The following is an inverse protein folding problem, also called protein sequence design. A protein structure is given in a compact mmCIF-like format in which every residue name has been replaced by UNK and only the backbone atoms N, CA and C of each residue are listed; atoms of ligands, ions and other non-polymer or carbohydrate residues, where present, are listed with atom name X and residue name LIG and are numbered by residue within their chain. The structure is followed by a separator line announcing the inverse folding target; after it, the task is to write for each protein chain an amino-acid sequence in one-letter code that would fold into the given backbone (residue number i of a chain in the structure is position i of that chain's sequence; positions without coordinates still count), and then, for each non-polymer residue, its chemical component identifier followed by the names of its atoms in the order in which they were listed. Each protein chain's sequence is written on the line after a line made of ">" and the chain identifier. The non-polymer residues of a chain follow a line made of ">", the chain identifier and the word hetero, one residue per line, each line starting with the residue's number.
data_IF_082401680987
#
_entry.id   IF_082401680987
#
_cell.length_a   1.000
_cell.length_b   1.000
_cell.length_c   1.000
_cell.angle_alpha   90.00
_cell.angle_beta   90.00
_cell.angle_gamma   90.00
#
_symmetry.space_group_name_H-M   'P 1'
#
loop_
_entity.id
_entity.type
_entity.pdbx_description
1 polymer ?
#
# COMPACT_ATOMS: atom_id res chain seq x y z
N UNK A 1 30.18 58.74 -49.57
CA UNK A 1 30.61 57.68 -48.19
C UNK A 1 32.08 57.90 -48.15
N UNK A 2 32.12 58.47 -47.16
CA UNK A 2 33.41 59.21 -47.17
C UNK A 2 34.17 58.51 -45.63
N UNK A 3 35.48 58.22 -45.14
CA UNK A 3 36.41 57.54 -44.13
C UNK A 3 37.21 58.47 -43.45
N UNK A 4 36.73 58.91 -42.50
CA UNK A 4 38.30 58.47 -41.51
C UNK A 4 39.17 58.97 -42.38
N UNK A 5 39.53 59.77 -40.70
CA UNK A 5 41.06 59.93 -40.56
C UNK A 5 41.26 60.87 -39.05
N UNK A 6 41.75 59.70 -37.95
CA UNK A 6 43.23 59.87 -37.22
C UNK A 6 43.86 61.40 -36.64
N UNK A 7 44.09 61.77 -35.27
CA UNK A 7 45.21 60.76 -34.73
C UNK A 7 45.53 61.57 -33.63
N UNK A 8 45.71 61.44 -32.50
CA UNK A 8 46.64 60.86 -31.44
C UNK A 8 46.42 62.59 -29.90
N UNK A 9 46.74 62.75 -29.46
CA UNK A 9 47.78 62.25 -27.88
C UNK A 9 47.79 62.91 -26.48
N UNK A 10 47.87 62.00 -25.73
CA UNK A 10 48.01 62.19 -24.03
C UNK A 10 48.89 63.83 -24.04
N UNK A 11 48.53 64.29 -22.68
CA UNK A 11 49.32 63.66 -21.54
C UNK A 11 49.08 63.85 -20.01
N UNK A 12 49.05 63.33 -18.88
CA UNK A 12 49.07 63.18 -17.46
C UNK A 12 49.82 64.78 -16.96
N UNK A 13 49.40 64.97 -15.29
CA UNK A 13 49.62 64.66 -14.51
C UNK A 13 48.82 64.53 -13.00
N UNK A 14 49.18 64.12 -12.06
CA UNK A 14 49.18 64.17 -10.31
C UNK A 14 47.94 64.59 -9.75
N UNK A 15 47.24 64.47 -8.71
CA UNK A 15 47.26 64.08 -7.55
C UNK A 15 46.74 63.40 -6.21
N UNK A 16 46.92 62.28 -5.46
CA UNK A 16 46.68 62.42 -4.25
C UNK A 16 45.22 62.86 -3.74
N UNK A 17 44.73 61.78 -3.11
CA UNK A 17 44.10 61.09 -1.71
C UNK A 17 43.29 60.53 -0.94
N UNK A 18 43.48 59.64 -0.16
CA UNK A 18 42.38 59.23 0.56
C UNK A 18 41.19 58.08 -0.15
N UNK A 19 40.92 56.65 -0.13
CA UNK A 19 41.02 56.30 0.99
C UNK A 19 39.64 56.11 1.76
N UNK A 20 39.08 55.32 1.38
CA UNK A 20 37.73 54.95 2.11
C UNK A 20 36.90 53.49 2.03
N UNK A 21 37.35 52.56 2.14
CA UNK A 21 37.13 51.26 2.25
C UNK A 21 35.53 51.06 2.74
N UNK A 22 34.67 50.81 1.38
CA UNK A 22 33.20 50.52 2.02
C UNK A 22 33.27 48.71 2.47
N UNK A 23 33.13 48.45 3.74
CA UNK A 23 32.72 47.12 4.46
C UNK A 23 30.92 46.85 3.43
N UNK A 24 31.05 45.93 2.47
CA UNK A 24 29.96 45.41 2.69
C UNK A 24 29.28 44.91 3.94
N UNK A 25 28.68 44.81 4.88
CA UNK A 25 27.23 44.47 5.62
C UNK A 25 26.66 43.38 5.34
N UNK A 26 26.94 42.35 4.91
CA UNK A 26 26.13 41.05 4.19
C UNK A 26 24.93 40.63 5.75
N UNK A 27 24.01 40.38 5.88
CA UNK A 27 22.24 40.36 6.50
C UNK A 27 22.30 39.19 6.32
N UNK A 28 22.40 38.23 6.88
CA UNK A 28 22.24 36.79 7.09
C UNK A 28 21.23 37.15 7.99
N UNK A 29 19.88 36.57 6.64
CA UNK A 29 18.49 36.62 7.60
C UNK A 29 18.45 34.66 7.61
N UNK A 30 17.67 34.61 8.79
CA UNK A 30 17.98 33.27 8.60
C UNK A 30 16.32 32.67 8.65
N UNK A 31 16.79 32.10 7.95
CA UNK A 31 15.35 31.43 7.20
C UNK A 31 14.76 30.05 8.10
N UNK A 32 13.59 30.30 9.42
CA UNK A 32 13.32 29.94 9.48
C UNK A 32 12.48 28.67 8.94
N UNK A 33 12.58 27.55 9.13
CA UNK A 33 11.88 26.46 8.60
C UNK A 33 10.97 26.12 9.45
N UNK A 34 9.33 26.58 9.03
CA UNK A 34 8.37 27.00 9.65
C UNK A 34 7.79 24.82 8.90
N UNK A 35 8.21 24.12 10.28
CA UNK A 35 7.54 22.83 9.94
C UNK A 35 5.93 22.86 10.22
N UNK A 36 5.52 22.59 9.30
CA UNK A 36 3.98 22.23 9.10
C UNK A 36 3.76 21.15 9.93
N UNK A 37 2.52 21.63 11.11
CA UNK A 37 2.60 20.16 11.82
C UNK A 37 1.50 19.45 10.80
N UNK A 38 1.75 17.79 10.62
CA UNK A 38 1.12 17.47 9.93
C UNK A 38 0.06 16.26 10.62
N UNK A 39 -1.08 17.14 10.12
CA UNK A 39 -2.26 16.58 10.92
C UNK A 39 -2.83 15.63 9.67
N UNK A 40 -2.90 14.67 10.28
CA UNK A 40 -4.21 13.20 10.07
C UNK A 40 -5.30 13.43 10.01
N UNK A 41 -5.62 13.55 8.59
CA UNK A 41 -6.87 13.75 7.79
C UNK A 41 -7.69 12.59 8.33
N UNK A 42 -8.31 12.98 9.67
CA UNK A 42 -9.54 12.34 10.09
C UNK A 42 -10.89 13.34 9.12
N UNK A 43 -10.72 12.62 8.37
CA UNK A 43 -12.50 13.15 7.74
C UNK A 43 -13.40 13.29 8.66
N UNK A 44 -14.60 13.93 9.04
CA UNK A 44 -15.51 13.77 10.09
C UNK A 44 -16.02 12.50 10.06
N UNK A 45 -16.51 11.91 10.84
CA UNK A 45 -17.19 10.85 11.39
C UNK A 45 -16.56 9.43 11.90
N UNK A 46 -15.19 9.82 12.10
CA UNK A 46 -14.42 8.11 12.63
C UNK A 46 -14.24 7.82 11.73
N UNK A 47 -14.45 8.27 10.51
CA UNK A 47 -13.79 7.17 9.44
C UNK A 47 -12.55 7.39 9.11
N UNK A 48 -11.22 6.67 8.48
CA UNK A 48 -10.21 6.32 8.89
C UNK A 48 -9.78 5.70 7.42
N UNK A 49 -8.15 6.26 6.80
CA UNK A 49 -7.56 6.14 5.04
C UNK A 49 -6.32 5.41 5.70
N UNK A 50 -5.74 4.44 4.72
CA UNK A 50 -4.34 4.32 4.84
C UNK A 50 -3.71 5.77 4.30
N UNK A 51 -2.82 6.22 5.24
CA UNK A 51 -1.92 7.01 3.96
C UNK A 51 -1.00 6.98 2.95
N UNK A 52 -0.17 5.36 3.44
CA UNK A 52 0.41 4.60 2.62
C UNK A 52 -0.70 3.37 2.54
N UNK A 53 -0.82 2.95 1.48
CA UNK A 53 -1.57 1.68 0.56
C UNK A 53 -1.35 0.44 1.63
N UNK A 54 -1.86 -0.57 2.14
CA UNK A 54 -1.10 -1.72 2.03
C UNK A 54 -1.28 -2.61 0.70
N UNK A 55 -0.34 -3.48 0.49
CA UNK A 55 -0.16 -3.92 -0.60
C UNK A 55 -0.19 -5.46 -0.65
N UNK A 56 -1.13 -6.16 -1.47
CA UNK A 56 -0.94 -7.75 -2.03
C UNK A 56 -0.20 -7.64 -2.87
N UNK A 57 1.04 -8.72 -1.70
CA UNK A 57 2.39 -9.27 -2.37
C UNK A 57 2.26 -10.97 -2.62
N UNK A 58 1.05 -11.61 -2.58
CA UNK A 58 1.27 -12.86 -3.03
C UNK A 58 0.01 -13.47 -2.98
N UNK A 59 -0.44 -14.20 -3.94
CA UNK A 59 -1.77 -15.60 -3.66
C UNK A 59 -0.75 -16.60 -4.35
N UNK A 60 -1.12 -17.54 -3.45
CA UNK A 60 -0.46 -18.60 -3.91
C UNK A 60 -1.77 -20.05 -3.62
N UNK A 61 -1.49 -20.96 -3.80
CA UNK A 61 -2.36 -22.39 -3.60
C UNK A 61 -1.63 -23.49 -3.28
N UNK A 62 -2.17 -24.48 -2.76
CA UNK A 62 -1.74 -25.85 -2.32
C UNK A 62 -2.39 -26.56 -3.34
N UNK A 63 -1.77 -26.63 -4.42
CA UNK A 63 -2.75 -27.77 -5.72
C UNK A 63 -2.01 -29.03 -5.36
N UNK A 64 -2.60 -30.01 -5.09
CA UNK A 64 -2.76 -31.62 -5.51
C UNK A 64 -3.69 -31.92 -6.10
N UNK A 65 -4.63 -31.52 -7.41
CA UNK A 65 -5.44 -31.85 -7.63
C UNK A 65 -6.84 -31.57 -7.20
N UNK A 66 -7.92 -32.24 -7.67
CA UNK A 66 -9.19 -31.47 -7.70
C UNK A 66 -9.72 -31.78 -6.08
N UNK A 67 -8.93 -31.83 -5.15
CA UNK A 67 -9.15 -31.86 -3.72
C UNK A 67 -9.19 -30.55 -2.74
N UNK A 68 -9.16 -30.65 -1.48
CA UNK A 68 -9.71 -29.72 -0.84
C UNK A 68 -7.74 -29.01 -0.61
N UNK A 69 -7.72 -27.56 -0.94
CA UNK A 69 -6.95 -26.91 -0.42
C UNK A 69 -6.64 -25.27 0.10
N UNK A 70 -5.38 -24.75 0.50
CA UNK A 70 -5.34 -23.92 1.30
C UNK A 70 -4.80 -22.78 0.10
N UNK A 71 -5.72 -21.95 0.28
CA UNK A 71 -5.25 -20.40 -0.71
C UNK A 71 -4.78 -19.49 -0.04
N UNK A 72 -3.63 -18.54 0.00
CA UNK A 72 -3.33 -17.63 0.72
C UNK A 72 -3.16 -16.65 -0.33
N UNK A 73 -3.21 -15.09 0.89
CA UNK A 73 -3.17 -14.02 0.63
C UNK A 73 -2.26 -12.99 1.33
N UNK A 74 -0.92 -12.76 0.99
CA UNK A 74 -0.05 -12.03 1.93
C UNK A 74 -0.02 -10.85 1.54
N UNK A 75 -0.60 -9.67 2.47
CA UNK A 75 -0.81 -8.41 2.43
C UNK A 75 0.31 -8.00 3.53
N UNK A 76 1.19 -6.94 2.76
CA UNK A 76 2.08 -5.73 3.36
C UNK A 76 1.07 -4.66 3.88
N UNK A 77 1.36 -4.54 5.07
CA UNK A 77 1.36 -2.64 5.31
C UNK A 77 2.70 -2.26 6.12
N UNK A 78 2.60 -1.18 5.10
CA UNK A 78 3.93 -0.26 4.92
C UNK A 78 3.98 0.46 6.48
N UNK A 79 5.21 0.41 7.04
CA UNK A 79 5.29 1.25 8.14
C UNK A 79 5.10 2.85 8.38
N UNK A 80 5.15 3.52 7.01
CA UNK A 80 3.99 4.68 7.15
C UNK A 80 2.75 4.44 6.23
N UNK A 81 2.30 3.57 6.87
CA UNK A 81 0.20 3.58 6.33
C UNK A 81 -0.28 4.49 7.15
N UNK A 82 -0.15 4.95 8.14
CA UNK A 82 -1.17 5.91 9.06
C UNK A 82 -1.77 4.87 9.89
N UNK A 83 -2.44 4.50 9.40
CA UNK A 83 -3.78 3.28 9.88
C UNK A 83 -3.21 1.77 9.99
N UNK A 84 -3.34 1.26 11.03
CA UNK A 84 -3.51 -0.68 11.02
C UNK A 84 -4.90 -1.00 10.14
N UNK A 85 -4.28 -2.32 9.39
CA UNK A 85 -5.08 -3.23 9.02
C UNK A 85 -6.40 -4.05 9.64
N UNK A 86 -7.89 -3.36 9.98
CA UNK A 86 -8.49 -4.07 10.63
C UNK A 86 -9.06 -5.07 9.81
N UNK A 87 -9.49 -5.34 8.75
CA UNK A 87 -9.99 -6.38 8.21
C UNK A 87 -9.61 -6.27 6.81
N UNK A 88 -9.87 -7.69 6.24
CA UNK A 88 -9.62 -7.92 4.46
C UNK A 88 -10.63 -8.37 3.94
N UNK A 89 -11.14 -8.49 2.86
CA UNK A 89 -12.18 -9.19 1.64
C UNK A 89 -10.98 -9.80 1.01
N UNK A 90 -11.93 -11.02 0.63
CA UNK A 90 -10.95 -11.46 -0.41
C UNK A 90 -12.55 -12.27 -1.49
N UNK A 91 -12.84 -11.49 -3.06
CA UNK A 91 -13.82 -12.06 -3.27
C UNK A 91 -13.24 -12.39 -4.71
N UNK A 92 -14.13 -14.08 -5.13
CA UNK A 92 -13.65 -14.16 -6.76
C UNK A 92 -14.69 -13.40 -7.60
N UNK A 93 -13.67 -13.45 -8.86
CA UNK A 93 -14.04 -12.41 -9.63
C UNK A 93 -14.72 -13.87 -10.02
N UNK A 94 -16.08 -13.68 -11.00
CA UNK A 94 -16.52 -13.89 -11.97
C UNK A 94 -15.95 -15.43 -12.73
N UNK A 95 -16.04 -16.36 -12.82
CA UNK A 95 -14.65 -17.42 -13.37
C UNK A 95 -16.21 -18.94 -13.72
N UNK A 96 -15.93 -19.62 -14.66
CA UNK A 96 -16.41 -20.66 -15.44
C UNK A 96 -16.77 -21.69 -14.06
N UNK A 97 -16.15 -21.49 -12.87
CA UNK A 97 -16.26 -22.28 -11.35
C UNK A 97 -16.44 -21.46 -10.10
N UNK A 98 -16.82 -21.34 -9.31
CA UNK A 98 -17.10 -20.41 -7.70
C UNK A 98 -16.54 -21.67 -6.74
N UNK A 99 -15.59 -21.28 -6.26
CA UNK A 99 -14.79 -21.96 -5.13
C UNK A 99 -15.50 -21.94 -3.95
N UNK A 100 -15.40 -22.59 -3.12
CA UNK A 100 -16.64 -22.40 -1.69
C UNK A 100 -15.34 -23.02 -0.79
N UNK A 101 -15.32 -21.83 0.30
CA UNK A 101 -15.20 -22.09 1.31
C UNK A 101 -15.23 -22.66 2.63
N UNK A 102 -14.34 -23.68 3.67
CA UNK A 102 -14.50 -23.69 4.90
C UNK A 102 -13.93 -22.66 6.01
N UNK A 103 -14.90 -22.04 6.57
CA UNK A 103 -14.43 -20.55 7.18
C UNK A 103 -13.71 -21.28 8.63
N UNK A 104 -14.57 -22.64 8.37
CA UNK A 104 -14.13 -22.93 10.15
C UNK A 104 -12.63 -23.81 10.17
N UNK A 105 -12.37 -23.72 8.94
CA UNK A 105 -10.61 -24.44 8.84
C UNK A 105 -9.52 -23.40 8.56
N UNK A 106 -10.54 -21.71 7.88
CA UNK A 106 -9.64 -20.89 7.57
C UNK A 106 -8.86 -20.10 8.89
N UNK A 107 -7.74 -19.17 8.59
CA UNK A 107 -6.85 -18.78 9.77
C UNK A 107 -6.11 -17.44 9.11
N UNK A 108 -5.58 -16.73 9.76
CA UNK A 108 -4.49 -16.13 9.57
C UNK A 108 -3.40 -15.72 10.47
N UNK A 109 -2.39 -15.96 9.98
CA UNK A 109 -0.90 -15.67 10.77
C UNK A 109 -0.17 -14.59 10.37
N UNK A 110 1.00 -14.00 10.92
CA UNK A 110 1.74 -12.78 10.70
C UNK A 110 3.18 -13.72 9.84
N UNK A 111 3.65 -12.72 8.57
CA UNK A 111 4.53 -13.12 7.59
C UNK A 111 4.17 -13.63 6.31
N UNK A 112 4.80 -14.38 5.92
CA UNK A 112 4.27 -14.84 4.39
C UNK A 112 5.24 -16.51 4.13
N UNK A 113 5.34 -17.08 5.07
CA UNK A 113 6.00 -18.53 4.88
C UNK A 113 4.33 -19.35 4.73
N UNK A 114 4.74 -20.13 3.69
CA UNK A 114 3.57 -20.91 3.18
C UNK A 114 3.48 -21.78 4.03
N UNK A 115 4.23 -22.60 4.97
CA UNK A 115 4.17 -23.40 6.34
C UNK A 115 3.18 -22.56 7.66
N UNK A 116 2.95 -21.25 7.53
CA UNK A 116 2.33 -20.57 8.46
C UNK A 116 3.30 -19.81 9.07
N UNK A 117 2.63 -19.18 10.22
CA UNK A 117 3.46 -18.04 11.08
C UNK A 117 2.94 -18.27 12.41
N UNK A 118 3.29 -17.37 13.42
CA UNK A 118 2.35 -16.63 14.79
C UNK A 118 0.67 -16.24 14.04
N UNK A 119 0.23 -17.37 14.68
CA UNK A 119 -1.34 -17.17 14.59
C UNK A 119 -1.73 -15.91 15.06
N UNK A 120 -2.83 -14.93 14.10
CA UNK A 120 -3.61 -13.99 14.28
C UNK A 120 -4.85 -14.44 14.94
N UNK A 121 -5.04 -14.31 15.96
CA UNK A 121 -6.99 -14.06 16.43
C UNK A 121 -7.58 -13.19 15.74
N UNK A 122 -9.11 -13.83 15.17
CA UNK A 122 -9.93 -13.24 14.17
C UNK A 122 -11.30 -12.65 15.06
N UNK A 123 -11.34 -11.43 15.22
CA UNK A 123 -12.90 -11.46 15.92
C UNK A 123 -14.07 -11.90 14.64
N UNK A 124 -13.45 -11.90 13.42
CA UNK A 124 -14.81 -12.59 12.65
C UNK A 124 -14.37 -13.05 11.50
N UNK A 125 -15.17 -14.01 10.81
CA UNK A 125 -14.81 -14.46 9.30
C UNK A 125 -16.07 -15.26 8.73
N UNK A 126 -15.97 -14.33 7.48
CA UNK A 126 -17.24 -15.08 6.68
C UNK A 126 -18.01 -13.59 6.15
N UNK A 127 -18.51 -13.53 5.10
CA UNK A 127 -18.67 -12.50 4.04
C UNK A 127 -19.46 -12.92 2.88
N UNK A 128 -20.35 -11.73 2.11
CA UNK A 128 -21.26 -12.08 1.23
C UNK A 128 -22.73 -12.17 2.03
N UNK A 129 -23.48 -11.43 0.97
CA UNK A 129 -25.53 -12.36 1.43
C UNK A 129 -25.11 -13.23 1.18
N UNK A 130 -26.35 -14.13 1.84
CA UNK A 130 -26.18 -15.96 1.43
C UNK A 130 -25.81 -16.09 0.19
N UNK A 131 -26.33 -15.05 -0.99
CA UNK A 131 -26.81 -15.61 -2.17
C UNK A 131 -25.50 -15.57 -2.92
N UNK A 132 -24.19 -14.41 -2.00
CA UNK A 132 -22.82 -14.26 -2.66
C UNK A 132 -22.21 -15.21 -2.13
N UNK A 133 -21.47 -16.26 -2.57
CA UNK A 133 -20.97 -17.75 -1.77
C UNK A 133 -19.82 -17.46 -2.36
N UNK A 134 -19.32 -16.50 -2.86
CA UNK A 134 -17.80 -15.90 -3.40
C UNK A 134 -16.60 -15.05 -2.62
N UNK A 135 -17.09 -14.46 -1.94
CA UNK A 135 -16.38 -13.62 -0.87
C UNK A 135 -16.14 -14.16 0.62
N UNK A 136 -15.22 -13.96 0.92
CA UNK A 136 -15.24 -14.01 2.66
C UNK A 136 -13.96 -12.75 3.17
N UNK A 137 -14.64 -11.89 4.12
CA UNK A 137 -13.99 -11.15 5.03
C UNK A 137 -13.88 -12.19 5.90
N UNK A 138 -12.34 -11.43 6.18
CA UNK A 138 -11.65 -11.76 7.65
C UNK A 138 -11.61 -10.05 8.51
N UNK A 139 -12.33 -10.51 9.97
CA UNK A 139 -11.86 -9.22 10.97
C UNK A 139 -10.76 -9.07 11.71
N UNK A 140 -10.00 -9.22 11.77
CA UNK A 140 -8.42 -9.52 12.80
C UNK A 140 -9.07 -8.72 14.53
N UNK A 141 -9.28 -9.60 15.34
CA UNK A 141 -9.12 -9.00 16.42
C UNK A 141 -8.16 -7.97 17.15
N UNK A 142 -7.34 -7.84 16.87
CA UNK A 142 -6.62 -6.93 17.06
C UNK A 142 -5.93 -6.78 15.88
N UNK A 143 -6.21 -5.27 15.06
CA UNK A 143 -5.51 -5.15 14.37
C UNK A 143 -4.13 -5.11 13.59
N UNK A 144 -3.75 -5.57 12.50
CA UNK A 144 -1.84 -5.40 12.03
C UNK A 144 -1.61 -4.21 11.46
N UNK A 145 -0.54 -3.85 12.86
CA UNK A 145 -0.20 -2.30 13.05
C UNK A 145 0.86 -2.24 11.27
N UNK A 146 1.36 -0.96 11.34
CA UNK A 146 1.83 -0.78 10.51
C UNK A 146 3.47 -1.32 10.10
N UNK A 147 3.94 -2.09 9.39
CA UNK A 147 5.31 -2.37 9.01
C UNK A 147 5.24 -4.03 9.48
N UNK A 148 3.87 -4.38 9.56
CA UNK A 148 3.69 -5.51 9.43
C UNK A 148 3.46 -6.44 8.05
N UNK A 149 3.56 -7.91 8.01
CA UNK A 149 2.80 -8.58 6.70
C UNK A 149 2.11 -9.54 7.62
N UNK A 150 0.75 -9.66 6.74
CA UNK A 150 0.17 -10.96 7.38
C UNK A 150 -0.84 -11.55 6.18
N UNK A 151 -0.62 -12.92 6.33
CA UNK A 151 -1.36 -13.80 5.69
C UNK A 151 -2.76 -13.98 5.76
N UNK A 152 -3.58 -14.19 4.76
CA UNK A 152 -4.44 -14.69 5.26
C UNK A 152 -4.86 -15.93 4.53
N UNK A 153 -4.97 -17.51 4.93
CA UNK A 153 -5.22 -18.69 4.33
C UNK A 153 -6.43 -19.02 4.75
N UNK A 154 -6.90 -19.18 3.05
CA UNK A 154 -8.39 -19.68 3.48
C UNK A 154 -8.41 -21.16 2.93
N UNK A 155 -9.02 -21.90 3.68
CA UNK A 155 -9.53 -23.71 3.05
C UNK A 155 -10.28 -23.53 2.06
N UNK A 156 -10.31 -24.09 0.46
CA UNK A 156 -11.37 -24.37 -0.54
C UNK A 156 -11.88 -25.66 0.52
N UNK A 157 -12.85 -25.77 -0.29
CA UNK A 157 -13.64 -27.63 0.25
C UNK A 157 -13.21 -28.35 -1.21
N UNK A 158 -13.02 -27.55 -2.25
CA UNK A 158 -12.23 -28.40 -3.50
C UNK A 158 -11.83 -27.55 -3.91
N UNK A 159 -10.77 -27.73 -5.00
CA UNK A 159 -10.16 -27.12 -5.82
C UNK A 159 -11.42 -26.94 -7.11
N UNK A 160 -10.80 -25.82 -8.38
CA UNK A 160 -12.01 -25.55 -9.36
C UNK A 160 -12.27 -27.20 -10.15
N UNK A 161 -12.98 -27.55 -10.96
CA UNK A 161 -13.29 -28.32 -11.53
C UNK A 161 -12.49 -28.13 -13.04
N UNK A 162 -13.00 -27.10 -13.18
CA UNK A 162 -12.02 -26.33 -14.58
C UNK A 162 -10.66 -26.05 -14.38
N UNK A 163 -10.01 -26.45 -15.06
CA UNK A 163 -8.38 -25.86 -14.68
C UNK A 163 -8.40 -24.19 -15.47
N UNK A 164 -7.57 -23.47 -14.83
CA UNK A 164 -6.93 -21.96 -15.85
C UNK A 164 -6.64 -21.24 -14.25
N UNK A 165 -7.03 -20.06 -15.09
CA UNK A 165 -6.45 -18.80 -14.07
C UNK A 165 -8.25 -18.33 -13.52
N UNK A 166 -8.06 -18.36 -12.22
CA UNK A 166 -9.01 -17.70 -11.20
C UNK A 166 -8.12 -16.73 -10.81
N UNK A 167 -9.59 -15.63 -10.40
CA UNK A 167 -8.70 -14.06 -9.71
C UNK A 167 -9.53 -13.72 -9.01
N UNK A 168 -8.93 -13.25 -7.89
CA UNK A 168 -9.79 -12.86 -6.53
C UNK A 168 -8.94 -11.48 -5.85
N UNK A 169 -9.97 -10.19 -5.72
CA UNK A 169 -10.36 -9.13 -5.68
C UNK A 169 -9.46 -9.54 -4.03
N UNK A 170 -9.04 -8.63 -3.74
CA UNK A 170 -8.53 -7.97 -2.52
C UNK A 170 -8.79 -6.89 -1.89
N UNK A 171 -9.70 -6.94 -0.90
CA UNK A 171 -9.77 -5.01 -0.28
C UNK A 171 -9.49 -5.07 0.73
N UNK A 172 -9.25 -4.04 1.94
CA UNK A 172 -8.45 -3.90 2.49
C UNK A 172 -9.41 -2.64 3.46
N UNK A 173 -9.64 -3.10 4.46
CA UNK A 173 -10.21 -1.59 5.46
C UNK A 173 -9.30 -1.10 6.87
N UNK A 174 -9.11 -0.43 6.77
CA UNK A 174 -8.69 0.31 8.48
C UNK A 174 -9.96 0.35 9.57
N UNK A 175 -9.85 0.81 10.54
CA UNK A 175 -10.50 1.29 11.62
C UNK A 175 -11.27 2.06 11.56
N UNK A 176 -12.51 2.11 12.43
CA UNK A 176 -13.46 3.19 12.24
C UNK A 176 -14.37 2.77 11.86
N UNK A 177 -15.67 3.05 11.81
CA UNK A 177 -17.23 3.03 11.46
C UNK A 177 -17.10 3.20 9.95
N UNK A 178 -17.50 2.62 9.27
CA UNK A 178 -17.48 3.22 7.83
C UNK A 178 -16.28 3.33 6.77
N UNK A 179 -15.11 3.03 7.36
CA UNK A 179 -14.39 3.13 6.98
C UNK A 179 -13.86 2.51 5.36
N UNK A 180 -14.00 3.32 4.12
CA UNK A 180 -14.08 2.84 3.04
C UNK A 180 -12.77 1.96 2.79
N UNK A 181 -13.74 0.78 1.90
CA UNK A 181 -12.96 -0.54 1.38
C UNK A 181 -11.54 -0.26 0.63
N UNK A 182 -10.23 -0.10 0.76
CA UNK A 182 -8.94 0.23 -0.40
C UNK A 182 -9.24 -1.38 -1.40
N UNK A 183 -8.77 -1.26 -2.43
CA UNK A 183 -8.97 -2.41 -3.32
C UNK A 183 -7.61 -2.55 -3.47
N UNK A 184 -6.90 -3.81 -3.46
CA UNK A 184 -5.36 -3.90 -3.52
C UNK A 184 -5.06 -4.82 -4.84
N UNK A 185 -5.70 -4.68 -5.25
CA UNK A 185 -6.01 -5.72 -6.59
C UNK A 185 -6.45 -7.02 -6.70
N UNK A 186 -6.16 -7.89 -7.74
CA UNK A 186 -6.79 -9.15 -8.03
C UNK A 186 -5.39 -10.22 -7.94
N UNK A 187 -5.19 -10.83 -6.68
CA UNK A 187 -4.69 -12.20 -6.54
C UNK A 187 -5.23 -13.23 -7.73
N UNK A 188 -4.14 -14.00 -9.00
CA UNK A 188 -4.03 -15.01 -9.27
C UNK A 188 -3.84 -16.37 -8.92
N UNK A 189 -4.92 -16.88 -8.46
CA UNK A 189 -4.31 -18.71 -8.82
C UNK A 189 -4.43 -19.56 -10.18
N UNK A 190 -3.68 -19.89 -10.47
CA UNK A 190 -3.34 -20.77 -11.38
C UNK A 190 -3.83 -22.73 -10.89
N UNK A 191 -4.68 -23.26 -11.67
CA UNK A 191 -4.95 -24.71 -11.14
C UNK A 191 -4.82 -25.31 -12.68
N UNK A 192 -4.50 -26.53 -12.38
CA UNK A 192 -3.80 -27.70 -13.63
C UNK A 192 -5.48 -28.23 -13.63
N UNK A 193 -5.63 -28.66 -15.00
CA UNK A 193 -7.10 -29.56 -15.46
C UNK A 193 -6.76 -31.15 -13.81
N UNK A 194 -7.58 -31.08 -13.68
CA UNK A 194 -8.01 -32.32 -12.90
C UNK A 194 -8.38 -33.43 -14.08
N UNK A 195 -7.29 -34.26 -14.45
CA UNK A 195 -7.24 -35.84 -15.23
C UNK A 195 -8.37 -36.73 -14.39
#
# INVERSE_FOLDING_TARGET
>A
MFRRFVRFVDPSPSSHFLGTSTLLLGILLPTALTTLPTRAVELGQGQTFFESAPRLIRSANSNRGSGSAIYQFTIVVPENAGEPLQAVTISQKKNVDTIKFDISKSRAFIGDSFAGGPSVSLASIGGGNPSDSNEVTVAFDKPIEPGNTVTVSLRALENPRFGGIYQFGVTAFSPGENSPGLYLGSGRLHFERAN
#
